data_IF_911354592624
#
_entry.id   IF_911354592624
#
_cell.length_a   1.000
_cell.length_b   1.000
_cell.length_c   1.000
_cell.angle_alpha   90.00
_cell.angle_beta   90.00
_cell.angle_gamma   90.00
#
_symmetry.space_group_name_H-M   'P 1'
#
loop_
_entity.id
_entity.type
_entity.pdbx_description
1 polymer ?
#
# COMPACT_ATOMS: atom_id res chain seq x y z
N UNK A 1 20.07 -25.19 14.82
CA UNK A 1 19.60 -23.62 15.02
C UNK A 1 19.88 -22.96 13.04
N UNK A 2 21.01 -23.26 13.16
CA UNK A 2 21.51 -22.45 12.03
C UNK A 2 21.23 -23.48 10.59
N UNK A 3 20.50 -24.45 10.73
CA UNK A 3 19.61 -25.14 9.54
C UNK A 3 18.11 -24.79 9.54
N UNK A 4 17.32 -24.45 10.43
CA UNK A 4 16.17 -23.54 10.44
C UNK A 4 16.02 -22.05 10.12
N UNK A 5 17.03 -21.21 10.78
CA UNK A 5 17.45 -20.47 10.00
C UNK A 5 17.68 -20.12 8.10
N UNK A 6 18.28 -21.34 7.99
CA UNK A 6 18.84 -21.46 6.29
C UNK A 6 17.52 -21.42 5.44
N UNK A 7 16.71 -22.66 6.63
CA UNK A 7 15.01 -22.85 5.77
C UNK A 7 14.16 -21.68 5.28
N UNK A 8 14.30 -20.91 6.41
CA UNK A 8 13.55 -19.52 6.73
C UNK A 8 13.67 -18.84 5.60
N UNK A 9 15.18 -18.73 5.39
CA UNK A 9 16.02 -17.66 4.12
C UNK A 9 14.91 -18.39 2.90
N UNK A 10 15.36 -19.73 3.02
CA UNK A 10 14.60 -20.09 1.66
C UNK A 10 13.91 -20.09 1.31
N UNK A 11 12.69 -20.32 2.44
CA UNK A 11 11.00 -20.23 1.45
C UNK A 11 10.75 -18.87 1.88
N UNK A 12 11.55 -18.07 2.73
CA UNK A 12 11.02 -16.20 1.95
C UNK A 12 11.68 -15.85 0.31
N UNK A 13 12.99 -16.26 0.32
CA UNK A 13 13.61 -16.23 -0.90
C UNK A 13 12.58 -17.30 -2.31
N UNK A 14 12.04 -18.14 -2.24
CA UNK A 14 11.09 -18.74 -2.60
C UNK A 14 9.25 -18.32 -3.39
N UNK A 15 9.43 -17.55 -1.75
CA UNK A 15 7.91 -16.86 -1.75
C UNK A 15 7.75 -15.46 -2.46
N UNK A 16 9.27 -14.96 -2.45
CA UNK A 16 9.33 -13.17 -3.19
C UNK A 16 9.89 -13.88 -4.87
N UNK A 17 10.40 -14.72 -4.97
CA UNK A 17 10.55 -15.18 -6.78
C UNK A 17 8.75 -15.25 -7.08
N UNK A 18 8.00 -16.28 -6.46
CA UNK A 18 7.17 -16.39 -6.86
C UNK A 18 5.94 -15.63 -7.05
N UNK A 19 6.22 -13.97 -6.83
CA UNK A 19 5.46 -12.72 -6.59
C UNK A 19 5.10 -12.89 -8.62
N UNK A 20 3.82 -12.50 -8.92
CA UNK A 20 3.51 -12.55 -10.06
C UNK A 20 3.92 -11.10 -10.31
N UNK A 21 4.86 -10.80 -11.49
CA UNK A 21 4.58 -9.67 -12.46
C UNK A 21 3.53 -9.66 -13.07
N UNK A 22 3.05 -9.12 -13.63
CA UNK A 22 2.09 -8.58 -14.77
C UNK A 22 1.76 -7.11 -15.17
N UNK A 23 0.80 -6.95 -15.82
CA UNK A 23 0.61 -5.53 -16.15
C UNK A 23 -0.15 -4.86 -14.82
N UNK A 24 -0.74 -5.54 -13.94
CA UNK A 24 -1.32 -4.45 -12.88
C UNK A 24 -0.09 -3.63 -12.22
N UNK A 25 0.92 -3.89 -11.76
CA UNK A 25 2.39 -3.06 -11.44
C UNK A 25 1.91 -1.60 -12.21
N UNK A 26 1.90 -1.78 -13.16
CA UNK A 26 1.92 -0.80 -14.09
C UNK A 26 0.97 -0.02 -14.18
N UNK A 27 -0.39 -0.72 -14.34
CA UNK A 27 -1.19 0.29 -13.78
C UNK A 27 -1.38 0.42 -12.87
N UNK A 28 -1.32 0.46 -11.56
CA UNK A 28 -1.25 0.80 -10.51
C UNK A 28 0.00 1.85 -10.26
N UNK A 29 1.02 2.40 -10.77
CA UNK A 29 1.93 3.45 -11.32
C UNK A 29 1.28 4.40 -11.70
N UNK A 30 0.85 4.10 -13.09
CA UNK A 30 -0.09 5.14 -13.79
C UNK A 30 -1.20 5.70 -12.84
N UNK A 31 -2.19 5.14 -12.22
CA UNK A 31 -3.11 5.48 -11.57
C UNK A 31 -2.49 6.59 -10.50
N UNK A 32 -1.62 6.27 -9.84
CA UNK A 32 -0.79 7.01 -8.89
C UNK A 32 -0.81 8.20 -9.57
N UNK A 33 0.54 8.24 -10.64
CA UNK A 33 0.98 8.96 -11.41
C UNK A 33 0.13 10.27 -12.16
N UNK A 34 -0.92 9.93 -12.48
CA UNK A 34 -1.84 10.41 -12.88
C UNK A 34 -2.77 11.19 -11.90
N UNK A 35 -3.06 10.59 -10.59
CA UNK A 35 -4.06 11.48 -9.59
C UNK A 35 -3.13 12.32 -8.77
N UNK A 36 -1.98 11.74 -8.69
CA UNK A 36 -0.87 12.51 -7.46
C UNK A 36 -0.52 13.60 -8.58
N UNK A 37 0.18 13.51 -9.54
CA UNK A 37 0.79 14.43 -10.17
C UNK A 37 0.18 15.34 -11.09
N UNK A 38 -0.84 14.45 -11.77
CA UNK A 38 -2.11 15.30 -12.61
C UNK A 38 -3.01 16.22 -12.12
N UNK A 39 -3.15 15.41 -11.01
CA UNK A 39 -4.65 16.30 -10.68
C UNK A 39 -3.73 16.40 -9.01
N UNK A 40 -2.87 16.84 -8.72
CA UNK A 40 -2.46 17.17 -7.05
C UNK A 40 -2.93 16.45 -5.95
N UNK A 41 -3.77 15.80 -5.87
CA UNK A 41 -4.24 14.28 -5.40
C UNK A 41 -2.93 13.86 -4.09
N UNK A 42 -2.96 12.78 -3.30
CA UNK A 42 -2.29 11.91 -2.36
C UNK A 42 -2.63 10.51 -2.58
N UNK A 43 -1.92 9.70 -2.47
CA UNK A 43 -2.18 8.43 -1.77
C UNK A 43 -2.58 8.14 -0.18
N UNK A 44 -3.42 7.78 -0.07
CA UNK A 44 -4.05 7.17 0.92
C UNK A 44 -4.18 5.73 0.78
N UNK A 45 -3.31 5.52 2.39
CA UNK A 45 -3.32 4.14 2.68
C UNK A 45 -3.76 3.38 3.41
N UNK A 46 -4.45 2.38 3.56
CA UNK A 46 -5.56 1.48 4.88
C UNK A 46 -5.16 0.23 4.66
N UNK A 47 -4.99 0.02 6.39
CA UNK A 47 -5.02 -1.83 6.52
C UNK A 47 -4.86 -1.86 7.74
N UNK A 48 -5.43 -3.18 8.51
CA UNK A 48 -5.46 -3.78 9.91
C UNK A 48 -4.27 -4.42 9.82
N UNK A 49 -4.34 -4.12 11.44
CA UNK A 49 -2.65 -5.44 12.19
C UNK A 49 -1.91 -5.53 11.36
N UNK A 50 -1.09 -6.25 10.90
CA UNK A 50 0.29 -6.15 10.31
C UNK A 50 0.47 -5.94 9.22
N UNK A 51 -0.71 -5.41 8.08
CA UNK A 51 -1.09 -5.08 7.22
C UNK A 51 -0.94 -3.77 7.35
N UNK A 52 -1.27 -3.14 8.24
CA UNK A 52 -1.75 -1.80 8.55
C UNK A 52 -0.27 -1.36 9.06
N UNK A 53 0.64 -1.84 9.43
CA UNK A 53 1.43 -1.76 10.29
C UNK A 53 2.61 -1.35 8.74
N UNK A 54 2.47 -2.22 7.91
CA UNK A 54 3.48 -2.44 6.12
C UNK A 54 2.69 -1.03 5.49
N UNK A 55 1.42 -0.92 5.66
CA UNK A 55 0.43 0.40 4.96
C UNK A 55 1.19 1.71 5.30
N UNK A 56 1.29 2.09 6.89
CA UNK A 56 2.43 2.72 7.38
C UNK A 56 3.60 3.33 7.03
N UNK A 57 4.37 2.18 7.17
CA UNK A 57 5.64 1.97 6.57
C UNK A 57 5.42 2.44 5.01
N UNK A 58 5.13 1.95 3.93
CA UNK A 58 4.42 2.53 2.50
C UNK A 58 4.51 3.87 2.47
N UNK A 59 3.29 4.16 3.18
CA UNK A 59 3.04 5.82 3.22
C UNK A 59 4.20 6.43 3.27
N UNK A 60 5.44 6.21 4.49
CA UNK A 60 6.46 7.05 4.89
C UNK A 60 7.05 6.99 3.81
N UNK A 61 7.27 5.97 3.06
CA UNK A 61 8.30 6.12 2.26
C UNK A 61 7.61 6.38 0.80
N UNK A 62 6.86 6.51 0.67
CA UNK A 62 5.94 7.72 -0.36
C UNK A 62 6.09 8.84 -0.44
N UNK A 63 6.05 9.61 1.15
CA UNK A 63 5.96 10.54 1.35
C UNK A 63 8.01 10.60 1.12
N UNK A 64 8.26 10.77 1.76
CA UNK A 64 9.93 10.62 1.58
C UNK A 64 10.60 10.27 0.82
N UNK A 65 9.82 10.08 -0.26
CA UNK A 65 10.63 10.14 -2.22
C UNK A 65 9.30 10.87 -2.90
N UNK A 66 8.88 11.98 -2.05
CA UNK A 66 7.89 13.19 -3.08
C UNK A 66 6.84 12.70 -3.41
N UNK A 67 6.02 11.58 -3.30
CA UNK A 67 4.82 11.25 -3.23
C UNK A 67 4.13 11.27 -2.16
N UNK A 68 2.79 12.69 -2.27
CA UNK A 68 2.35 12.94 -0.90
C UNK A 68 1.72 11.59 -0.55
N UNK A 69 1.96 11.57 0.66
CA UNK A 69 0.72 10.00 1.32
C UNK A 69 0.48 10.12 2.79
N UNK A 70 -0.64 9.82 3.29
CA UNK A 70 -1.08 9.45 4.59
C UNK A 70 -1.31 7.99 4.72
N UNK A 71 -1.34 7.98 6.12
CA UNK A 71 -1.72 6.57 6.33
C UNK A 71 -3.59 6.62 7.49
N UNK A 72 -4.62 5.97 6.99
CA UNK A 72 -5.54 5.77 7.47
C UNK A 72 -6.30 4.41 8.38
N UNK A 73 -6.01 4.66 9.41
CA UNK A 73 -6.45 3.70 10.23
C UNK A 73 -8.02 3.17 10.13
N UNK A 74 -8.58 2.10 9.56
CA UNK A 74 -9.97 2.00 9.44
C UNK A 74 -10.88 2.13 10.52
N UNK A 75 -10.54 2.05 11.62
CA UNK A 75 -11.21 2.90 12.76
C UNK A 75 -11.04 3.80 13.07
N UNK A 76 -10.36 4.36 12.60
CA UNK A 76 -10.42 6.16 12.59
C UNK A 76 -11.71 6.52 11.34
N UNK A 77 -11.83 5.65 10.16
CA UNK A 77 -12.09 5.71 8.99
C UNK A 77 -13.71 5.75 9.69
N UNK A 78 -13.86 5.31 10.49
CA UNK A 78 -15.67 4.96 10.71
C UNK A 78 -15.54 5.93 12.07
N UNK A 79 -14.55 6.62 12.64
CA UNK A 79 -14.76 7.84 13.25
C UNK A 79 -14.74 9.22 12.52
N UNK A 80 -14.74 9.04 11.46
CA UNK A 80 -15.01 10.63 10.97
C UNK A 80 -13.68 10.88 10.00
N UNK A 81 -12.82 10.18 9.92
CA UNK A 81 -11.29 10.92 9.10
C UNK A 81 -11.71 10.43 7.63
N UNK A 82 -12.65 9.64 7.11
CA UNK A 82 -12.82 9.62 5.69
C UNK A 82 -13.28 10.72 5.22
N UNK A 83 -12.89 12.17 5.86
CA UNK A 83 -12.60 13.43 4.92
C UNK A 83 -11.39 13.93 4.88
N UNK A 84 -10.64 13.45 5.00
CA UNK A 84 -9.12 13.48 4.41
C UNK A 84 -9.28 12.74 2.82
N UNK A 85 -9.99 11.66 2.78
CA UNK A 85 -10.46 11.57 1.53
C UNK A 85 -10.79 12.52 0.68
N UNK A 86 -10.39 12.85 -0.72
CA UNK A 86 -10.83 13.48 -1.59
C UNK A 86 -10.92 13.19 -3.21
N UNK A 87 -11.83 13.43 -4.19
CA UNK A 87 -11.96 12.79 -5.19
C UNK A 87 -10.87 12.69 -6.21
N UNK A 88 -9.56 13.56 -5.76
CA UNK A 88 -8.32 13.52 -6.62
C UNK A 88 -7.36 12.58 -6.13
N UNK A 89 -7.34 11.59 -5.31
CA UNK A 89 -7.15 10.67 -4.02
C UNK A 89 -6.61 9.23 -4.90
N UNK A 90 -6.09 8.82 -4.56
CA UNK A 90 -5.97 7.12 -4.81
C UNK A 90 -5.74 6.51 -3.11
N UNK A 91 -6.94 5.38 -3.02
CA UNK A 91 -6.83 4.99 -2.04
C UNK A 91 -6.71 3.40 -2.45
N UNK A 92 -5.06 3.28 -1.41
CA UNK A 92 -4.53 1.49 -1.71
C UNK A 92 -5.33 1.06 -0.07
N UNK A 93 -6.32 -0.21 -0.24
CA UNK A 93 -6.54 -0.65 0.55
C UNK A 93 -5.39 -2.25 0.94
N UNK A 94 -4.83 -2.71 1.56
CA UNK A 94 -3.87 -4.15 2.14
C UNK A 94 -4.86 -4.74 3.12
N UNK A 95 -4.58 -6.06 2.89
CA UNK A 95 -5.57 -6.78 3.66
C UNK A 95 -4.88 -8.15 3.64
N UNK A 96 -5.09 -8.85 4.92
CA UNK A 96 -4.52 -10.12 5.43
C UNK A 96 -4.72 -11.28 4.65
N UNK A 97 -5.73 -11.07 3.91
CA UNK A 97 -6.36 -12.09 2.51
C UNK A 97 -4.89 -11.90 1.26
N UNK A 98 -4.43 -11.31 1.58
CA UNK A 98 -3.32 -11.08 0.17
C UNK A 98 -4.17 -10.37 -1.00
N UNK A 99 -4.76 -9.46 -0.59
CA UNK A 99 -5.49 -8.93 -1.57
C UNK A 99 -5.06 -7.40 -1.73
N UNK A 100 -4.82 -6.38 -2.07
CA UNK A 100 -4.87 -4.72 -2.20
C UNK A 100 -5.52 -4.24 -3.54
N UNK A 101 -6.25 -3.49 -2.94
CA UNK A 101 -7.02 -2.78 -4.02
C UNK A 101 -6.81 -1.35 -4.00
N UNK A 102 -7.15 -1.08 -4.94
CA UNK A 102 -6.73 0.45 -5.63
C UNK A 102 -8.31 0.88 -5.89
N UNK A 103 -8.47 1.62 -5.29
CA UNK A 103 -9.57 2.36 -4.88
C UNK A 103 -9.54 4.24 -5.58
N UNK A 104 -10.14 4.79 -6.61
CA UNK A 104 -9.90 6.31 -7.15
C UNK A 104 -11.15 6.61 -6.60
N UNK A 105 -11.11 8.16 -6.33
CA UNK A 105 -12.24 8.89 -5.63
C UNK A 105 -11.67 9.90 -6.23
#
# INVERSE_FOLDING_TARGET
MIESIKKILEKEIEAIGNIPLDNQYEKAVNIIRNKVNGSGGKVVISGMGKAGQIGLNISTTFSSTGTPSVYLHPSEAQHGDLGILQSNDVLILLSNSGKTREILE
#
